data_IF_233318674118
#
_entry.id   IF_233318674118
#
_cell.length_a   1.000
_cell.length_b   1.000
_cell.length_c   1.000
_cell.angle_alpha   90.00
_cell.angle_beta   90.00
_cell.angle_gamma   90.00
#
_symmetry.space_group_name_H-M   'P 1'
#
loop_
_entity.id
_entity.type
_entity.pdbx_description
1 polymer ?
#
# COMPACT_ATOMS: atom_id res chain seq x y z
N UNK A 1 -12.13 6.32 16.26
CA UNK A 1 -10.36 6.32 15.55
C UNK A 1 -10.52 5.33 14.47
N UNK A 2 -9.51 5.84 13.75
CA UNK A 2 -9.35 4.77 12.76
C UNK A 2 -8.32 3.11 13.47
N UNK A 3 -8.90 1.99 12.85
CA UNK A 3 -8.44 0.85 12.82
C UNK A 3 -6.59 1.02 12.53
N UNK A 4 -6.64 1.25 11.59
CA UNK A 4 -5.52 1.51 10.48
C UNK A 4 -4.80 2.97 10.14
N UNK A 5 -3.47 2.74 10.11
CA UNK A 5 -2.90 4.27 9.88
C UNK A 5 -1.57 3.76 9.00
N UNK A 6 -1.41 4.99 8.34
CA UNK A 6 0.03 4.95 7.39
C UNK A 6 1.21 4.95 8.20
N UNK A 7 0.70 5.41 9.45
CA UNK A 7 2.05 5.40 10.60
C UNK A 7 2.37 4.07 11.22
N UNK A 8 1.06 4.00 11.67
CA UNK A 8 1.60 2.29 12.49
C UNK A 8 0.72 1.01 11.74
N UNK A 9 0.02 0.87 10.80
CA UNK A 9 0.22 -0.49 9.95
C UNK A 9 1.30 -0.49 8.91
N UNK A 10 1.52 -1.53 8.88
CA UNK A 10 2.96 -2.47 8.54
C UNK A 10 2.24 -2.49 7.22
N UNK A 11 3.18 -2.88 5.66
CA UNK A 11 2.50 -3.27 4.55
C UNK A 11 2.63 -5.09 4.73
N UNK A 12 3.18 -5.59 5.78
CA UNK A 12 3.18 -7.29 6.21
C UNK A 12 1.72 -7.09 6.59
N UNK A 13 0.80 -6.25 7.43
CA UNK A 13 -0.24 -6.20 7.89
C UNK A 13 -1.41 -5.60 6.99
N UNK A 14 -0.94 -5.31 5.40
CA UNK A 14 -1.92 -4.73 4.71
C UNK A 14 -2.19 -6.45 3.49
N UNK A 15 -0.62 -6.77 3.43
CA UNK A 15 -1.00 -8.38 2.71
C UNK A 15 -1.04 -9.48 3.30
N UNK A 16 -1.18 -9.22 4.61
CA UNK A 16 -2.13 -10.41 5.83
C UNK A 16 -3.40 -10.11 5.76
N UNK A 17 -3.99 -8.99 5.62
CA UNK A 17 -5.46 -8.78 6.39
C UNK A 17 -5.95 -8.88 4.86
N UNK A 18 -7.40 -9.78 4.73
CA UNK A 18 -8.42 -10.01 2.95
C UNK A 18 -8.70 -8.79 2.51
N UNK A 19 -9.37 -7.58 3.60
CA UNK A 19 -9.50 -6.65 3.37
C UNK A 19 -8.83 -5.36 3.09
N UNK A 20 -7.61 -5.46 3.49
CA UNK A 20 -6.64 -4.71 3.02
C UNK A 20 -5.79 -5.33 1.70
N UNK A 21 -5.92 -6.26 1.89
CA UNK A 21 -4.86 -6.81 0.48
C UNK A 21 -6.08 -6.60 -1.05
N UNK A 22 -6.77 -6.61 -0.38
CA UNK A 22 -7.95 -6.60 -1.63
C UNK A 22 -7.96 -5.53 -1.78
N UNK A 23 -8.23 -4.16 -1.32
CA UNK A 23 -8.25 -2.50 -1.54
C UNK A 23 -6.90 -2.28 -1.83
N UNK A 24 -5.77 -3.01 -1.81
CA UNK A 24 -4.52 -2.48 -2.21
C UNK A 24 -4.38 -3.04 -3.51
N UNK A 25 -4.61 -4.29 -4.05
CA UNK A 25 -4.83 -4.37 -5.27
C UNK A 25 -5.70 -4.28 -6.08
N UNK A 26 -6.88 -3.84 -5.78
CA UNK A 26 -7.83 -2.90 -6.42
C UNK A 26 -7.15 -1.53 -6.95
N UNK A 27 -6.39 -1.10 -5.94
CA UNK A 27 -5.77 0.41 -6.68
C UNK A 27 -4.73 0.40 -7.47
N UNK A 28 -3.62 -1.06 -6.86
CA UNK A 28 -2.54 -1.17 -7.71
C UNK A 28 -2.76 -2.54 -8.30
N UNK A 29 -3.13 -2.52 -9.47
CA UNK A 29 -3.12 -4.34 -9.65
C UNK A 29 -1.87 -4.84 -10.36
N UNK A 30 -0.66 -3.95 -10.63
CA UNK A 30 0.35 -3.94 -11.33
C UNK A 30 1.58 -4.55 -10.09
N UNK A 31 0.53 -4.26 -8.84
CA UNK A 31 1.63 -4.71 -7.42
C UNK A 31 1.74 -6.39 -7.26
N UNK A 32 0.64 -7.48 -7.73
CA UNK A 32 0.52 -8.20 -8.02
C UNK A 32 1.81 -9.03 -8.99
N UNK A 33 2.59 -8.59 -9.63
CA UNK A 33 3.40 -9.00 -10.54
C UNK A 33 4.62 -8.49 -9.44
N UNK A 34 4.73 -7.88 -8.09
CA UNK A 34 5.76 -7.20 -7.69
C UNK A 34 5.77 -8.07 -6.08
N UNK A 35 5.23 -8.92 -6.05
CA UNK A 35 4.65 -9.62 -4.56
C UNK A 35 5.97 -9.72 -3.96
N UNK A 36 7.24 -10.19 -4.63
CA UNK A 36 8.24 -10.58 -3.89
C UNK A 36 8.97 -9.55 -3.31
N UNK A 37 8.76 -8.04 -4.26
CA UNK A 37 9.50 -7.33 -3.70
C UNK A 37 8.68 -6.23 -2.31
N UNK A 38 7.26 -6.72 -2.41
CA UNK A 38 6.34 -6.16 -1.38
C UNK A 38 6.80 -6.86 -0.08
N UNK A 39 7.09 -8.15 -0.27
CA UNK A 39 7.52 -8.89 0.99
C UNK A 39 8.43 -8.49 1.72
N UNK A 40 9.73 -7.85 0.71
CA UNK A 40 10.72 -7.68 1.18
C UNK A 40 10.91 -6.19 2.21
N UNK A 41 9.51 -5.23 1.61
CA UNK A 41 9.39 -4.12 2.86
C UNK A 41 8.34 -4.43 3.82
N UNK A 42 8.02 -5.84 3.94
CA UNK A 42 6.63 -5.84 5.01
C UNK A 42 7.00 -5.60 6.13
N UNK A 43 7.91 -5.37 6.67
CA UNK A 43 8.55 -5.08 8.02
C UNK A 43 8.40 -3.61 8.34
N UNK A 44 8.10 -2.75 7.29
CA UNK A 44 7.85 -1.46 7.14
C UNK A 44 6.99 -0.58 7.31
N UNK A 45 6.24 0.25 7.92
CA UNK A 45 5.32 1.02 7.97
C UNK A 45 4.42 1.29 6.39
N UNK A 46 3.55 1.88 6.28
CA UNK A 46 3.33 2.21 5.27
C UNK A 46 3.81 3.22 4.60
N UNK A 47 3.83 4.57 5.43
CA UNK A 47 4.21 5.90 5.43
C UNK A 47 5.80 5.43 5.43
N UNK A 48 6.55 4.60 6.34
CA UNK A 48 8.46 4.18 5.73
C UNK A 48 8.31 3.45 4.10
N UNK A 49 7.60 2.80 3.96
CA UNK A 49 7.39 2.07 2.20
C UNK A 49 6.66 3.58 1.06
N UNK A 50 6.63 4.36 1.33
CA UNK A 50 5.93 5.18 0.60
C UNK A 50 7.01 6.01 -0.77
N UNK A 51 8.14 5.73 0.00
CA UNK A 51 9.23 6.65 -1.31
C UNK A 51 9.67 5.10 -2.34
N UNK A 52 9.94 4.28 -1.71
CA UNK A 52 10.16 3.15 -2.42
C UNK A 52 9.22 2.82 -3.52
N UNK A 53 7.51 2.67 -2.67
CA UNK A 53 6.34 2.58 -3.62
C UNK A 53 6.46 3.48 -4.84
N UNK A 54 6.75 4.72 -4.92
CA UNK A 54 6.74 6.19 -5.65
C UNK A 54 7.97 5.69 -6.30
N UNK A 55 9.29 4.76 -6.11
CA UNK A 55 10.34 4.83 -7.13
C UNK A 55 9.88 3.40 -7.86
N UNK A 56 8.96 2.77 -7.31
CA UNK A 56 8.90 1.51 -8.05
C UNK A 56 7.37 1.92 -8.96
N UNK A 57 6.55 3.12 -9.03
CA UNK A 57 5.56 3.51 -9.50
C UNK A 57 6.22 4.07 -10.75
N UNK A 58 6.89 4.95 -10.79
CA UNK A 58 8.02 5.75 -11.29
C UNK A 58 8.93 4.60 -12.41
N UNK A 59 9.60 4.09 -12.30
CA UNK A 59 9.63 2.88 -12.61
C UNK A 59 9.36 1.74 -13.66
N UNK A 60 8.21 1.73 -13.38
CA UNK A 60 6.71 1.02 -14.41
C UNK A 60 6.36 1.44 -15.02
N UNK A 61 6.02 2.92 -14.94
CA UNK A 61 5.57 4.10 -15.72
C UNK A 61 4.17 4.21 -15.22
N UNK A 62 3.25 3.62 -14.09
CA UNK A 62 2.35 3.96 -13.78
C UNK A 62 2.05 5.09 -13.22
N UNK A 63 0.69 6.18 -13.68
CA UNK A 63 0.71 7.39 -13.47
C UNK A 63 -0.16 7.50 -12.05
N UNK A 64 -0.49 8.49 -11.48
CA UNK A 64 -1.44 8.94 -10.64
C UNK A 64 -0.92 8.30 -9.52
N UNK A 65 0.16 7.98 -9.17
CA UNK A 65 0.46 7.52 -7.89
C UNK A 65 0.02 8.32 -6.35
N UNK A 66 0.19 9.42 -6.36
CA UNK A 66 -0.50 10.20 -5.53
C UNK A 66 -1.91 9.85 -5.14
N UNK A 67 -2.71 10.36 -6.23
CA UNK A 67 -4.02 9.44 -6.73
C UNK A 67 -4.24 8.21 -5.42
N UNK A 68 -3.34 7.61 -6.16
CA UNK A 68 -3.72 6.02 -5.88
C UNK A 68 -3.66 6.11 -4.50
N UNK A 69 -2.09 6.54 -3.50
CA UNK A 69 -1.82 6.68 -2.30
C UNK A 69 -3.77 7.04 -1.57
N UNK A 70 -3.10 8.65 -2.20
CA UNK A 70 -4.70 9.29 -1.39
C UNK A 70 -5.84 8.76 -0.84
N UNK A 71 -6.27 7.77 -1.72
CA UNK A 71 -7.76 6.97 -2.31
C UNK A 71 -7.16 5.88 -1.21
N UNK A 72 -6.11 5.10 -0.74
CA UNK A 72 -5.70 3.78 -0.11
C UNK A 72 -5.71 4.07 1.42
N UNK A 73 -5.18 5.69 1.46
CA UNK A 73 -5.19 6.12 2.73
C UNK A 73 -6.64 6.52 3.11
N UNK A 74 -7.47 6.95 2.32
CA UNK A 74 -8.95 7.20 2.84
C UNK A 74 -9.78 6.19 2.74
N UNK A 75 -9.60 5.09 2.05
CA UNK A 75 -10.27 3.78 2.50
C UNK A 75 -9.77 2.70 3.66
N UNK A 76 -8.31 3.37 4.09
CA UNK A 76 -8.05 2.89 5.26
C UNK A 76 -8.74 3.17 6.48
N UNK A 77 -8.23 4.54 6.53
CA UNK A 77 -9.07 5.45 8.00
C UNK A 77 -10.49 5.29 8.01
N UNK A 78 -10.89 4.62 7.17
CA UNK A 78 -12.60 4.44 7.07
C UNK A 78 -12.83 3.51 7.38
N UNK A 79 -11.58 2.68 8.00
CA UNK A 79 -12.61 1.10 8.48
C UNK A 79 -12.20 1.34 10.04
N UNK A 80 -12.98 1.27 10.57
CA UNK A 80 -13.11 1.12 12.19
C UNK A 80 -12.89 -0.09 12.74
#
# INVERSE_FOLDING_TARGET
MAKYSFESTTIGEVIETPVLAEMFYELVPEARDYEDIIEMGKGFTIEQALPFIENIADSLGITNTQERIDDFKAMLEAIE
#
